data_IF_664772969871
#
_entry.id   IF_664772969871
#
_cell.length_a   1.000
_cell.length_b   1.000
_cell.length_c   1.000
_cell.angle_alpha   90.00
_cell.angle_beta   90.00
_cell.angle_gamma   90.00
#
_symmetry.space_group_name_H-M   'P 1'
#
loop_
_entity.id
_entity.type
_entity.pdbx_description
1 polymer ?
#
# COMPACT_ATOMS: atom_id res chain seq x y z
N UNK A 1 22.96 40.93 12.33
CA UNK A 1 22.18 40.99 11.04
C UNK A 1 23.02 42.37 10.39
N UNK A 2 22.49 43.54 11.24
CA UNK A 2 22.87 45.15 10.58
C UNK A 2 21.27 45.74 10.11
N UNK A 3 20.53 45.13 10.33
CA UNK A 3 19.05 45.50 10.04
C UNK A 3 18.19 45.92 11.73
N UNK A 4 17.88 47.39 11.33
CA UNK A 4 16.99 47.76 12.58
C UNK A 4 15.29 47.04 12.81
N UNK A 5 15.08 46.53 14.48
CA UNK A 5 14.31 45.81 14.60
C UNK A 5 12.78 46.47 13.73
N UNK A 6 12.43 47.26 14.02
CA UNK A 6 11.26 48.06 12.56
C UNK A 6 11.15 47.59 11.38
N UNK A 7 12.07 46.91 10.72
CA UNK A 7 12.73 46.48 9.20
C UNK A 7 13.15 45.13 9.63
N UNK A 8 13.75 44.77 10.11
CA UNK A 8 13.87 42.91 10.47
C UNK A 8 12.67 42.07 10.98
N UNK A 9 12.41 41.04 10.00
CA UNK A 9 11.39 40.35 10.02
C UNK A 9 11.43 39.54 11.21
N UNK A 10 13.10 38.79 11.67
CA UNK A 10 13.42 38.44 13.05
C UNK A 10 14.17 38.89 13.36
N UNK A 11 13.79 40.36 14.56
CA UNK A 11 14.55 40.84 15.38
C UNK A 11 15.10 40.23 16.37
N UNK A 12 15.03 38.64 16.39
CA UNK A 12 15.50 38.09 17.69
C UNK A 12 16.66 36.70 17.10
N UNK A 13 16.53 36.74 15.67
CA UNK A 13 17.68 35.47 14.84
C UNK A 13 18.79 36.44 14.22
N UNK A 14 20.14 36.58 14.43
CA UNK A 14 20.62 37.64 13.89
C UNK A 14 21.47 36.92 12.79
N UNK A 15 20.67 36.04 11.78
CA UNK A 15 21.13 35.03 10.77
C UNK A 15 20.09 35.51 9.83
N UNK A 16 18.89 35.74 9.85
CA UNK A 16 18.03 36.33 9.57
C UNK A 16 17.58 36.99 9.36
N UNK A 17 16.91 38.33 8.61
CA UNK A 17 16.03 39.86 8.56
C UNK A 17 15.08 39.81 7.67
N UNK A 18 14.55 39.50 6.47
CA UNK A 18 14.08 39.09 5.29
C UNK A 18 13.20 37.83 5.27
N UNK A 19 11.61 37.98 4.78
CA UNK A 19 10.16 36.97 4.52
C UNK A 19 9.87 37.91 3.92
N UNK A 20 9.77 37.59 2.20
CA UNK A 20 9.38 37.84 0.98
C UNK A 20 8.07 37.51 0.99
N UNK A 21 7.53 36.37 1.42
CA UNK A 21 6.26 35.98 1.80
C UNK A 21 4.87 36.27 2.61
N UNK A 22 6.52 36.28 3.75
CA UNK A 22 5.44 36.32 5.08
C UNK A 22 4.85 35.72 5.72
N UNK A 23 5.16 34.40 5.30
CA UNK A 23 4.89 33.31 6.24
C UNK A 23 5.38 32.76 7.51
N UNK A 24 6.50 33.68 7.54
CA UNK A 24 7.37 33.32 9.17
C UNK A 24 8.43 32.45 9.08
N UNK A 25 8.98 32.01 7.77
CA UNK A 25 10.52 31.53 7.21
C UNK A 25 11.61 32.78 6.48
N UNK A 26 12.55 32.48 6.95
CA UNK A 26 13.26 33.89 6.84
C UNK A 26 13.94 33.93 5.13
N UNK A 27 14.37 34.12 4.38
CA UNK A 27 14.76 34.39 2.96
C UNK A 27 16.12 33.93 3.07
N UNK A 28 17.35 34.07 4.01
CA UNK A 28 18.53 33.84 4.25
C UNK A 28 19.04 32.77 4.23
N UNK A 29 20.10 32.31 3.58
CA UNK A 29 20.34 30.73 3.56
C UNK A 29 21.37 30.64 4.91
N UNK A 30 21.93 29.36 4.60
CA UNK A 30 22.86 29.15 5.76
C UNK A 30 23.96 30.47 5.80
N UNK A 31 24.07 31.16 7.66
CA UNK A 31 24.29 30.10 8.37
C UNK A 31 22.83 30.20 9.24
N UNK A 32 21.69 30.93 8.78
CA UNK A 32 20.77 30.34 9.26
C UNK A 32 20.07 28.98 9.18
N UNK A 33 19.54 28.82 10.46
CA UNK A 33 18.73 26.80 10.57
C UNK A 33 17.38 27.03 10.10
N UNK A 34 16.77 27.75 9.89
CA UNK A 34 15.61 27.89 9.25
C UNK A 34 15.18 28.65 8.08
N UNK A 35 16.12 28.41 7.03
CA UNK A 35 15.62 29.24 5.74
C UNK A 35 14.27 28.75 5.31
N UNK A 36 13.93 29.72 4.34
CA UNK A 36 12.78 29.69 3.24
C UNK A 36 12.79 29.06 2.32
N UNK A 37 12.44 27.47 2.00
CA UNK A 37 13.08 26.58 1.19
C UNK A 37 12.25 27.42 -0.18
N UNK A 38 10.93 27.59 -0.10
CA UNK A 38 9.82 28.38 -0.72
C UNK A 38 9.66 29.90 -1.23
N UNK A 39 10.96 30.60 -0.81
CA UNK A 39 10.80 32.11 -0.72
C UNK A 39 9.63 33.27 -1.21
N UNK A 40 9.13 33.11 -2.26
CA UNK A 40 8.46 33.75 -3.38
C UNK A 40 6.64 33.30 -2.51
N UNK A 41 6.60 32.31 -1.92
CA UNK A 41 5.50 31.32 -1.94
C UNK A 41 5.05 30.74 -0.81
N UNK A 42 4.14 31.37 -0.31
CA UNK A 42 3.60 31.33 1.41
C UNK A 42 3.27 30.00 1.58
N UNK A 43 3.57 29.21 2.64
CA UNK A 43 3.93 27.81 3.04
C UNK A 43 3.76 27.78 4.73
N UNK A 44 3.69 26.51 4.97
CA UNK A 44 2.99 26.25 6.22
C UNK A 44 4.21 24.88 6.76
N UNK A 45 5.23 24.34 5.75
CA UNK A 45 5.68 22.90 6.06
C UNK A 45 6.95 23.02 7.06
N UNK A 46 6.93 22.21 7.51
CA UNK A 46 7.96 22.20 8.95
C UNK A 46 8.87 20.97 9.00
N UNK A 47 8.92 20.09 8.17
CA UNK A 47 9.44 18.70 8.17
C UNK A 47 11.28 18.61 6.60
N UNK A 48 10.48 19.11 5.03
CA UNK A 48 11.40 18.72 4.46
C UNK A 48 11.68 20.03 3.65
N UNK A 49 10.54 20.94 3.20
CA UNK A 49 11.04 21.49 2.43
C UNK A 49 10.68 22.97 3.22
N UNK A 50 10.89 23.58 4.23
CA UNK A 50 10.52 25.04 5.54
C UNK A 50 9.93 26.03 4.41
N UNK A 51 8.81 26.39 4.77
CA UNK A 51 8.21 27.62 4.23
C UNK A 51 7.32 27.35 2.68
N UNK A 52 7.41 26.20 2.48
CA UNK A 52 6.62 25.72 1.43
C UNK A 52 4.81 25.36 1.85
N UNK A 53 4.38 25.03 0.89
CA UNK A 53 2.47 24.83 0.72
C UNK A 53 2.65 23.20 1.56
N UNK A 54 1.90 23.30 2.66
CA UNK A 54 1.43 22.02 3.30
C UNK A 54 -0.16 21.89 3.58
N UNK A 55 -1.00 21.61 2.54
CA UNK A 55 -2.19 21.60 2.60
C UNK A 55 -2.98 20.69 3.60
N UNK A 56 -1.86 19.99 4.22
CA UNK A 56 -3.14 19.11 5.03
C UNK A 56 -2.61 19.63 6.59
N UNK A 57 -1.68 19.90 6.58
CA UNK A 57 -0.59 20.64 7.94
C UNK A 57 -0.32 19.10 8.86
N UNK A 58 0.39 18.53 7.63
CA UNK A 58 1.01 17.10 8.49
C UNK A 58 2.98 17.53 8.95
N UNK A 59 2.69 18.46 7.86
CA UNK A 59 4.33 18.74 8.05
C UNK A 59 5.50 18.73 7.17
N UNK A 60 5.24 17.61 6.21
CA UNK A 60 5.18 17.77 4.75
C UNK A 60 5.02 18.46 3.66
N UNK A 61 6.05 19.44 2.54
CA UNK A 61 5.42 20.19 2.24
C UNK A 61 4.40 19.30 0.97
N UNK A 62 3.47 19.78 0.07
CA UNK A 62 2.85 19.16 -0.93
C UNK A 62 3.56 18.19 -2.22
N UNK A 63 4.89 18.98 -2.44
CA UNK A 63 5.84 18.81 -3.16
C UNK A 63 6.32 17.21 -3.40
N UNK A 64 6.75 17.13 -1.67
CA UNK A 64 7.66 15.64 -1.55
C UNK A 64 6.46 14.90 -0.44
N UNK A 65 5.44 15.49 -0.35
CA UNK A 65 4.28 14.31 0.57
C UNK A 65 3.08 13.64 -0.60
N UNK A 66 3.52 12.05 -0.57
CA UNK A 66 2.53 11.60 -1.81
C UNK A 66 1.17 11.75 -1.19
N UNK A 67 0.90 12.40 -0.42
CA UNK A 67 -0.83 12.17 -0.09
C UNK A 67 -1.45 13.87 0.88
N UNK A 68 -0.93 14.75 -0.28
CA UNK A 68 -1.15 16.44 0.36
C UNK A 68 -2.79 16.39 0.89
N UNK A 69 -3.37 15.69 0.80
CA UNK A 69 -4.68 16.27 1.52
C UNK A 69 -4.74 15.20 2.72
N UNK A 70 -4.71 14.33 3.24
CA UNK A 70 -4.63 13.39 3.90
C UNK A 70 -3.23 13.76 5.00
N UNK A 71 -3.31 14.49 6.10
CA UNK A 71 -2.62 14.32 7.29
C UNK A 71 -1.99 13.19 8.08
N UNK A 72 -2.56 11.97 8.08
CA UNK A 72 -1.77 11.07 8.46
C UNK A 72 -0.74 9.92 7.23
N UNK A 73 -0.48 10.47 6.18
CA UNK A 73 -0.16 9.70 5.35
C UNK A 73 0.88 10.78 4.46
N UNK A 74 2.44 10.51 4.52
CA UNK A 74 2.98 11.33 3.75
C UNK A 74 3.66 10.86 2.70
N UNK A 75 3.86 9.41 2.69
CA UNK A 75 4.55 8.31 1.31
C UNK A 75 4.18 7.39 1.01
N UNK A 76 4.64 6.94 -0.25
CA UNK A 76 4.74 5.47 -0.66
C UNK A 76 6.09 5.76 -1.01
N UNK A 77 6.57 4.16 -0.59
CA UNK A 77 7.88 4.34 -0.88
C UNK A 77 8.06 3.41 -2.01
N UNK A 78 6.99 2.50 -2.17
CA UNK A 78 7.56 1.45 -3.61
C UNK A 78 6.52 2.24 -4.62
N UNK A 79 5.57 3.18 -4.39
CA UNK A 79 4.85 3.82 -5.91
C UNK A 79 3.58 3.02 -6.23
N UNK A 80 3.24 2.44 -4.88
CA UNK A 80 1.87 1.23 -5.72
C UNK A 80 0.57 1.66 -5.33
N UNK A 81 0.56 3.26 -4.74
CA UNK A 81 -0.38 4.14 -4.09
C UNK A 81 -1.22 3.76 -2.96
N UNK A 82 -0.56 2.72 -2.30
CA UNK A 82 -0.73 2.34 -0.62
C UNK A 82 0.28 3.66 0.12
N UNK A 83 -0.17 3.87 1.51
CA UNK A 83 0.49 4.34 2.19
C UNK A 83 1.52 3.93 3.35
N UNK A 84 2.68 4.32 3.72
CA UNK A 84 3.87 3.50 4.57
C UNK A 84 3.47 3.92 6.09
N UNK A 85 2.43 4.07 6.47
CA UNK A 85 2.09 5.01 7.68
C UNK A 85 1.24 3.85 7.64
N UNK A 86 1.36 3.11 9.33
CA UNK A 86 0.21 2.29 9.57
C UNK A 86 -1.09 2.90 10.12
N UNK A 87 -2.24 2.65 10.40
CA UNK A 87 -3.21 2.36 10.93
C UNK A 87 -4.52 3.52 10.58
N UNK A 88 -4.23 3.15 9.21
CA UNK A 88 -5.18 3.98 8.05
C UNK A 88 -5.68 2.75 7.21
N UNK A 89 -7.11 2.90 6.20
CA UNK A 89 -7.20 1.71 5.22
C UNK A 89 -6.65 2.04 3.80
N UNK A 90 -5.55 2.93 3.87
CA UNK A 90 -4.52 3.17 3.14
C UNK A 90 -3.20 2.70 3.23
N UNK A 91 -3.08 2.30 4.83
CA UNK A 91 -1.81 1.71 4.86
C UNK A 91 -1.11 0.53 4.35
N UNK A 92 -0.22 0.73 3.62
CA UNK A 92 0.38 -0.83 3.12
C UNK A 92 1.22 -1.61 4.22
N UNK A 93 0.54 -2.80 3.91
CA UNK A 93 1.37 -4.30 4.55
C UNK A 93 2.50 -4.57 3.99
N UNK A 94 2.68 -3.94 2.63
CA UNK A 94 4.22 -4.32 2.05
C UNK A 94 5.18 -3.19 2.15
N UNK A 95 5.67 -2.05 2.87
CA UNK A 95 5.83 -0.92 2.15
C UNK A 95 7.01 -0.61 1.06
N UNK A 96 7.89 -1.55 0.99
CA UNK A 96 8.74 -2.18 0.36
C UNK A 96 9.01 -2.74 -0.83
N UNK A 97 7.77 -3.03 -1.39
CA UNK A 97 7.25 -4.18 -2.24
C UNK A 97 5.96 -3.59 -3.21
N UNK A 98 5.98 -2.73 -4.27
CA UNK A 98 5.05 -2.86 -4.61
C UNK A 98 3.69 -3.58 -5.17
N UNK A 99 2.67 -3.76 -4.94
CA UNK A 99 1.47 -4.54 -5.35
C UNK A 99 -0.10 -3.91 -5.60
N UNK A 100 -0.63 -4.63 -5.43
CA UNK A 100 -1.89 -5.06 -6.12
C UNK A 100 -3.16 -5.70 -5.11
N UNK A 101 -2.97 -6.28 -3.70
CA UNK A 101 -3.58 -7.18 -3.07
C UNK A 101 -4.68 -6.02 -2.32
N UNK A 102 -6.24 -6.06 -2.54
CA UNK A 102 -7.04 -5.25 -1.50
C UNK A 102 -7.58 -6.12 -0.54
N UNK A 103 -7.62 -7.44 -0.72
CA UNK A 103 -8.72 -8.10 0.51
C UNK A 103 -7.68 -8.35 1.49
N UNK A 104 -6.63 -9.06 2.10
CA UNK A 104 -5.88 -9.25 3.01
C UNK A 104 -4.75 -8.84 3.59
N UNK A 105 -4.18 -8.38 2.97
CA UNK A 105 -2.58 -7.56 2.85
C UNK A 105 -2.61 -6.64 2.13
N UNK A 106 -3.03 -5.59 2.30
CA UNK A 106 -3.00 -4.12 1.50
C UNK A 106 -1.39 -3.69 0.85
N UNK A 107 -1.62 -3.83 -0.42
CA UNK A 107 -0.43 -2.89 -0.79
C UNK A 107 0.64 -4.34 -1.52
N UNK A 108 0.43 -5.32 -1.23
CA UNK A 108 1.38 -6.89 -1.45
C UNK A 108 1.37 -7.43 -2.39
N UNK A 109 2.20 -7.89 -3.44
CA UNK A 109 2.23 -8.49 -5.09
C UNK A 109 0.94 -9.50 -4.95
N UNK A 110 0.20 -9.11 -5.93
CA UNK A 110 -1.10 -9.69 -6.19
C UNK A 110 -0.89 -9.89 -7.49
N UNK A 111 -0.45 -11.47 -8.59
CA UNK A 111 0.29 -11.47 -9.53
C UNK A 111 -0.80 -11.78 -10.42
N UNK A 112 -2.53 -12.43 -10.07
CA UNK A 112 -2.72 -12.77 -10.62
C UNK A 112 -4.33 -11.65 -10.87
N UNK A 113 -4.30 -10.56 -9.71
CA UNK A 113 -5.17 -9.88 -9.52
C UNK A 113 -6.48 -10.00 -8.93
N UNK A 114 -6.60 -11.30 -8.50
CA UNK A 114 -7.83 -11.43 -7.49
C UNK A 114 -8.45 -10.89 -6.47
N UNK A 115 -7.61 -10.05 -5.93
CA UNK A 115 -7.35 -9.37 -4.63
C UNK A 115 -6.90 -9.78 -3.74
N UNK A 116 -6.05 -11.11 -3.66
CA UNK A 116 -5.37 -11.48 -2.43
C UNK A 116 -3.76 -11.54 -2.45
N UNK A 117 -3.10 -11.39 -1.84
CA UNK A 117 -1.45 -11.36 -1.71
C UNK A 117 -1.07 -12.49 -2.15
N UNK A 118 0.37 -12.91 -2.98
CA UNK A 118 0.48 -14.28 -3.28
C UNK A 118 0.87 -15.36 -2.17
N UNK A 119 0.99 -14.20 -1.00
CA UNK A 119 1.71 -14.81 0.24
C UNK A 119 0.11 -15.81 0.53
N UNK A 120 -0.90 -15.13 0.91
CA UNK A 120 -2.23 -15.80 0.98
C UNK A 120 -2.97 -16.55 0.22
N UNK A 121 -2.53 -16.81 -0.57
CA UNK A 121 -3.50 -17.19 -2.06
C UNK A 121 -2.64 -18.50 -2.14
N UNK A 122 -3.14 -19.27 -2.23
CA UNK A 122 -3.13 -20.80 -2.56
C UNK A 122 -2.57 -21.44 -4.30
N UNK A 123 -3.35 -20.28 -5.06
CA UNK A 123 -3.19 -20.42 -6.32
C UNK A 123 -2.61 -19.07 -6.30
N UNK A 124 -1.32 -18.72 -6.57
CA UNK A 124 -0.97 -16.98 -7.49
C UNK A 124 -1.16 -16.72 -8.38
N UNK A 125 -1.67 -17.42 -9.30
CA UNK A 125 -1.56 -17.59 -11.09
C UNK A 125 -2.62 -17.92 -11.55
N UNK A 126 -4.34 -18.04 -10.42
CA UNK A 126 -5.18 -18.29 -11.18
C UNK A 126 -6.24 -17.82 -10.20
N UNK A 127 -6.66 -15.99 -11.07
CA UNK A 127 -7.59 -15.98 -10.08
C UNK A 127 -9.03 -16.15 -9.80
N UNK A 128 -9.49 -17.20 -10.19
CA UNK A 128 -10.30 -18.18 -9.93
C UNK A 128 -10.66 -18.64 -8.99
N UNK A 129 -9.21 -18.85 -8.31
CA UNK A 129 -8.92 -19.91 -7.57
C UNK A 129 -8.24 -19.56 -5.66
N UNK A 130 -8.94 -18.78 -5.20
CA UNK A 130 -8.09 -18.46 -3.43
C UNK A 130 -7.63 -19.52 -2.44
N UNK A 131 -8.58 -20.55 -2.57
CA UNK A 131 -8.37 -21.25 -1.61
C UNK A 131 -8.73 -23.01 -2.01
N UNK A 132 -7.38 -23.71 -1.54
CA UNK A 132 -7.60 -25.22 -1.64
C UNK A 132 -9.39 -25.88 -1.39
N UNK A 133 -9.87 -26.33 -2.33
CA UNK A 133 -11.14 -26.62 -1.87
C UNK A 133 -11.28 -28.29 -1.23
N UNK A 134 -11.89 -27.94 -0.33
CA UNK A 134 -11.00 -28.70 0.83
C UNK A 134 -12.93 -29.74 0.73
N UNK A 135 -12.79 -30.97 0.44
CA UNK A 135 -13.91 -31.74 -0.02
C UNK A 135 -14.24 -31.99 0.97
N UNK A 136 -13.03 -32.36 2.21
CA UNK A 136 -13.45 -32.96 3.45
C UNK A 136 -14.87 -32.89 4.28
N UNK A 137 -15.13 -31.54 4.61
CA UNK A 137 -16.81 -30.86 5.17
C UNK A 137 -17.78 -31.45 4.00
N UNK A 138 -17.58 -31.31 2.84
CA UNK A 138 -18.61 -31.84 1.95
C UNK A 138 -18.77 -33.70 2.41
N UNK A 139 -17.93 -34.40 2.10
CA UNK A 139 -17.32 -35.22 2.30
C UNK A 139 -18.07 -36.16 3.77
N UNK A 140 -17.79 -35.17 4.96
CA UNK A 140 -18.49 -35.04 5.96
C UNK A 140 -19.84 -35.19 6.16
N UNK A 141 -20.00 -34.19 5.94
CA UNK A 141 -21.76 -34.03 5.61
C UNK A 141 -22.62 -34.90 4.72
N UNK A 142 -21.29 -35.73 3.50
CA UNK A 142 -22.43 -36.70 2.73
C UNK A 142 -22.44 -37.87 3.38
N UNK A 143 -21.20 -38.37 4.15
CA UNK A 143 -21.33 -39.06 5.11
C UNK A 143 -22.52 -39.43 6.56
N UNK A 144 -22.48 -38.26 7.05
CA UNK A 144 -23.41 -37.97 8.04
C UNK A 144 -24.88 -38.21 7.39
N UNK A 145 -25.56 -37.71 6.22
CA UNK A 145 -26.78 -37.46 5.84
C UNK A 145 -27.16 -38.80 5.34
N UNK A 146 -26.13 -39.99 4.95
CA UNK A 146 -26.06 -41.40 3.80
C UNK A 146 -26.07 -42.24 5.72
N UNK A 147 -25.65 -41.87 7.09
CA UNK A 147 -25.63 -42.33 8.07
C UNK A 147 -26.91 -42.39 8.66
N UNK A 148 -28.07 -40.99 8.47
CA UNK A 148 -28.96 -40.59 9.22
C UNK A 148 -29.68 -41.46 8.26
N UNK A 149 -29.58 -41.37 6.47
CA UNK A 149 -30.72 -42.31 5.57
C UNK A 149 -30.70 -43.73 6.19
N UNK A 150 -29.77 -44.51 6.11
CA UNK A 150 -29.45 -45.62 6.27
C UNK A 150 -30.12 -46.18 7.83
N UNK A 151 -29.98 -45.09 8.80
CA UNK A 151 -30.51 -45.42 10.11
C UNK A 151 -32.23 -45.19 10.21
N UNK A 152 -32.75 -44.30 9.74
CA UNK A 152 -33.39 -43.91 9.54
C UNK A 152 -34.18 -45.18 8.87
N UNK A 153 -33.90 -45.30 7.64
CA UNK A 153 -34.34 -47.01 6.63
C UNK A 153 -34.56 -48.08 8.11
N UNK A 154 -33.33 -48.07 8.43
CA UNK A 154 -33.43 -49.34 9.01
C UNK A 154 -34.39 -49.50 10.51
N UNK A 155 -34.45 -48.13 11.24
CA UNK A 155 -35.39 -47.90 11.93
C UNK A 155 -37.38 -47.80 11.81
N UNK A 156 -37.24 -47.38 10.30
CA UNK A 156 -38.54 -47.59 9.54
C UNK A 156 -38.55 -49.67 9.20
N UNK A 157 -37.93 -50.29 9.16
CA UNK A 157 -38.12 -51.42 8.52
C UNK A 157 -38.01 -52.04 10.06
N UNK A 158 -37.57 -52.09 11.07
CA UNK A 158 -37.75 -52.51 12.21
C UNK A 158 -38.62 -52.35 13.34
N UNK A 159 -39.58 -51.24 12.75
CA UNK A 159 -40.66 -51.17 13.34
C UNK A 159 -42.03 -51.86 12.51
N UNK A 160 -41.45 -52.91 11.20
CA UNK A 160 -42.23 -53.44 10.66
C UNK A 160 -42.83 -55.14 11.24
N UNK A 161 -43.42 -54.98 12.48
CA UNK A 161 -43.52 -56.84 13.30
C UNK A 161 -44.49 -57.11 12.01
N UNK A 162 -44.88 -58.51 11.92
CA UNK A 162 -46.22 -59.16 11.56
C UNK A 162 -46.98 -59.86 12.31
N UNK A 163 -47.93 -59.08 12.21
CA UNK A 163 -49.51 -59.98 13.22
C UNK A 163 -50.04 -60.36 12.55
N UNK A 164 -50.26 -61.60 12.14
CA UNK A 164 -51.41 -62.34 11.63
C UNK A 164 -52.43 -63.32 12.28
N UNK A 165 -53.69 -62.90 12.68
CA UNK A 165 -54.92 -63.81 12.44
C UNK A 165 -56.47 -63.10 12.21
N UNK A 166 -56.90 -63.33 11.17
CA UNK A 166 -58.41 -64.27 10.80
C UNK A 166 -59.80 -63.73 12.40
N UNK A 167 -60.74 -63.22 12.46
CA UNK A 167 -61.77 -64.31 11.74
C UNK A 167 -63.07 -63.12 11.65
N UNK A 168 -64.24 -63.63 10.82
CA UNK A 168 -65.92 -63.14 10.52
C UNK A 168 -66.31 -62.25 11.15
N UNK A 169 -67.53 -61.44 10.98
CA UNK A 169 -68.96 -61.22 11.54
C UNK A 169 -69.21 -60.49 12.66
N UNK A 170 -70.77 -59.89 12.53
CA UNK A 170 -71.41 -59.32 13.56
C UNK A 170 -72.15 -57.84 13.27
N UNK A 171 -73.29 -57.65 12.98
CA UNK A 171 -74.02 -56.91 12.62
C UNK A 171 -74.38 -55.90 13.44
N UNK A 172 -74.62 -54.14 12.21
CA UNK A 172 -75.71 -53.26 13.28
C UNK A 172 -75.41 -52.46 14.41
N UNK A 173 -75.25 -51.17 14.51
CA UNK A 173 -76.10 -50.34 13.94
C UNK A 173 -75.39 -48.79 14.59
N UNK A 174 -75.93 -47.27 14.40
CA UNK A 174 -77.05 -46.79 13.88
C UNK A 174 -76.54 -45.25 12.84
N UNK A 175 -77.18 -44.16 13.42
CA UNK A 175 -78.13 -43.59 12.33
C UNK A 175 -77.66 -42.29 11.37
N UNK A 176 -78.55 -41.48 10.81
CA UNK A 176 -77.81 -40.43 10.14
C UNK A 176 -78.35 -39.06 10.06
N UNK A 177 -78.55 -37.83 10.10
CA UNK A 177 -77.51 -36.85 10.09
C UNK A 177 -78.15 -35.64 9.93
N UNK A 178 -77.76 -33.97 10.30
CA UNK A 178 -76.69 -33.28 10.11
C UNK A 178 -77.31 -31.73 11.42
N UNK A 179 -76.63 -31.16 11.48
CA UNK A 179 -76.26 -29.89 10.54
C UNK A 179 -74.89 -29.34 10.42
N UNK A 180 -75.00 -28.59 9.33
CA UNK A 180 -73.66 -27.64 8.36
C UNK A 180 -72.75 -26.27 9.42
N UNK A 181 -72.10 -26.10 9.55
CA UNK A 181 -71.28 -24.64 9.69
C UNK A 181 -70.15 -24.76 9.86
N UNK A 182 -68.38 -24.08 9.14
CA UNK A 182 -68.30 -23.10 9.25
C UNK A 182 -67.59 -23.23 7.83
N UNK A 183 -67.18 -22.29 7.19
CA UNK A 183 -66.41 -21.88 5.99
C UNK A 183 -65.04 -21.17 7.10
N UNK A 184 -64.07 -21.02 7.13
CA UNK A 184 -63.02 -19.74 7.62
C UNK A 184 -61.85 -20.44 6.12
N UNK A 185 -61.66 -18.91 5.40
CA UNK A 185 -60.92 -18.99 4.30
C UNK A 185 -59.28 -19.16 4.93
N UNK A 186 -58.67 -20.04 3.49
CA UNK A 186 -57.28 -19.36 3.19
C UNK A 186 -56.97 -18.41 3.06
N UNK A 187 -56.56 -17.43 4.22
CA UNK A 187 -55.63 -16.36 4.25
C UNK A 187 -54.39 -16.46 3.16
N UNK A 188 -54.52 -15.63 2.38
CA UNK A 188 -53.01 -15.69 1.88
C UNK A 188 -52.33 -14.28 2.63
N UNK A 189 -50.96 -15.00 3.43
CA UNK A 189 -50.07 -13.83 3.93
C UNK A 189 -49.31 -13.01 2.89
N UNK A 190 -50.05 -11.73 3.24
CA UNK A 190 -49.09 -11.39 2.02
C UNK A 190 -47.58 -10.86 1.97
N UNK A 191 -46.45 -10.65 0.85
CA UNK A 191 -45.86 -10.63 1.55
C UNK A 191 -45.15 -9.59 1.89
N UNK A 192 -44.09 -9.68 3.02
CA UNK A 192 -43.27 -8.84 3.79
C UNK A 192 -42.71 -7.25 3.03
N UNK A 193 -43.03 -5.71 3.75
CA UNK A 193 -42.76 -5.09 2.78
C UNK A 193 -41.38 -4.63 1.98
N UNK A 194 -41.54 -4.27 1.19
CA UNK A 194 -39.76 -3.87 0.70
C UNK A 194 -39.45 -2.74 2.30
N UNK A 195 -38.32 -2.62 1.92
CA UNK A 195 -37.35 -1.75 2.79
C UNK A 195 -38.03 -0.14 2.10
N UNK A 196 -37.54 0.54 2.85
CA UNK A 196 -38.19 2.27 2.35
C UNK A 196 -36.72 2.71 1.45
N UNK A 197 -37.32 2.88 0.06
CA UNK A 197 -36.59 3.62 -0.56
C UNK A 197 -35.65 4.79 -0.29
N UNK A 198 -33.88 4.64 -0.07
CA UNK A 198 -33.29 5.04 0.09
C UNK A 198 -33.73 6.41 -0.67
N UNK A 199 -34.19 7.64 -0.17
CA UNK A 199 -34.57 9.06 -0.76
C UNK A 199 -33.25 9.13 -1.87
N UNK A 200 -33.29 8.96 -2.99
CA UNK A 200 -32.11 9.72 -4.41
C UNK A 200 -32.35 11.37 -3.99
N UNK A 201 -31.86 11.62 -3.24
CA UNK A 201 -31.60 13.52 -3.40
C UNK A 201 -31.04 13.54 -5.15
N UNK A 202 -31.73 14.30 -5.68
CA UNK A 202 -31.39 14.79 -7.20
C UNK A 202 -30.05 15.25 -7.02
N UNK A 203 -29.20 14.26 -7.69
CA UNK A 203 -27.81 14.84 -7.69
C UNK A 203 -28.20 15.96 -9.14
N UNK A 204 -27.70 17.21 -7.99
CA UNK A 204 -26.96 18.46 -9.15
C UNK A 204 -25.95 18.35 -9.70
N UNK A 205 -26.28 18.60 -11.21
CA UNK A 205 -25.11 18.39 -12.40
C UNK A 205 -23.98 19.38 -12.57
N UNK A 206 -23.16 19.52 -11.08
CA UNK A 206 -22.06 19.63 -11.58
C UNK A 206 -21.69 19.43 -13.10
N UNK A 207 -20.86 19.91 -13.75
CA UNK A 207 -20.46 19.74 -14.42
C UNK A 207 -18.85 19.12 -14.61
N UNK A 208 -18.06 17.53 -15.28
CA UNK A 208 -16.68 17.77 -14.86
C UNK A 208 -16.04 18.66 -14.85
N UNK A 209 -14.81 18.58 -14.03
CA UNK A 209 -13.48 19.82 -14.20
C UNK A 209 -12.94 19.21 -15.82
N UNK A 210 -12.12 19.89 -16.49
CA UNK A 210 -11.70 19.78 -17.93
C UNK A 210 -10.00 19.39 -17.28
N UNK A 211 -10.21 18.04 -18.03
CA UNK A 211 -8.64 16.90 -18.12
C UNK A 211 -8.06 17.73 -18.25
N UNK A 212 -7.09 17.31 -17.08
CA UNK A 212 -5.50 18.37 -16.97
C UNK A 212 -4.56 18.10 -18.23
N UNK A 213 -4.39 18.62 -19.03
CA UNK A 213 -3.13 19.19 -20.19
C UNK A 213 -2.37 18.36 -20.11
N UNK A 214 -1.54 17.29 -21.12
CA UNK A 214 -0.41 16.68 -21.13
C UNK A 214 1.20 17.20 -20.99
N UNK A 215 1.36 17.06 -20.39
CA UNK A 215 2.82 17.80 -19.92
C UNK A 215 3.62 17.96 -21.15
N UNK A 216 4.60 19.25 -20.77
CA UNK A 216 5.34 19.83 -21.85
C UNK A 216 6.80 18.80 -22.43
N UNK A 217 6.79 18.55 -23.78
CA UNK A 217 7.60 17.71 -24.24
C UNK A 217 8.48 18.43 -23.88
N UNK A 218 9.77 18.15 -23.08
CA UNK A 218 11.07 18.82 -23.17
C UNK A 218 11.81 19.29 -24.51
N UNK A 219 11.93 19.83 -25.39
CA UNK A 219 13.19 20.24 -26.48
C UNK A 219 14.29 20.69 -26.24
N UNK A 220 15.16 19.76 -25.35
CA UNK A 220 16.35 20.11 -24.87
C UNK A 220 17.10 18.64 -25.95
N UNK A 221 17.27 19.19 -27.64
CA UNK A 221 18.11 18.47 -28.12
C UNK A 221 17.78 19.30 -29.70
N UNK A 222 18.16 20.30 -30.05
CA UNK A 222 18.43 20.82 -31.53
C UNK A 222 19.33 22.13 -31.31
N UNK A 223 20.75 21.71 -31.57
CA UNK A 223 21.87 22.50 -31.87
C UNK A 223 23.22 21.75 -32.41
N UNK A 224 23.23 20.56 -33.15
CA UNK A 224 23.94 20.39 -33.87
C UNK A 224 23.79 19.60 -35.34
N UNK A 225 23.43 20.48 -36.30
CA UNK A 225 23.08 19.79 -37.68
C UNK A 225 23.45 20.67 -38.89
N UNK A 226 24.57 21.44 -38.69
CA UNK A 226 25.50 22.02 -40.11
C UNK A 226 26.31 21.96 -40.03
N UNK A 227 26.98 20.98 -40.96
CA UNK A 227 28.09 21.10 -41.69
C UNK A 227 28.07 19.88 -42.70
N UNK A 228 28.39 19.70 -44.37
CA UNK A 228 27.67 19.28 -45.36
C UNK A 228 29.15 17.67 -45.56
N UNK A 229 27.91 16.67 -45.41
CA UNK A 229 28.78 15.43 -46.65
C UNK A 229 29.96 15.88 -47.58
N UNK A 230 31.06 15.11 -47.51
CA UNK A 230 32.18 15.05 -48.53
C UNK A 230 32.40 13.66 -48.55
N UNK A 231 32.11 12.71 -49.56
CA UNK A 231 32.94 10.81 -49.50
C UNK A 231 34.15 10.84 -49.48
N UNK A 232 34.54 9.33 -49.73
CA UNK A 232 35.47 8.98 -50.26
C UNK A 232 36.98 8.47 -49.75
N UNK A 233 37.23 7.66 -49.15
CA UNK A 233 38.22 6.68 -49.40
C UNK A 233 39.70 6.78 -49.76
N UNK A 234 40.27 6.76 -49.10
CA UNK A 234 41.08 5.54 -49.52
C UNK A 234 42.68 5.77 -48.46
N UNK A 235 43.15 4.09 -48.60
CA UNK A 235 44.29 3.67 -47.39
C UNK A 235 45.68 4.68 -47.75
N UNK A 236 46.41 3.80 -46.29
CA UNK A 236 47.59 3.60 -46.45
C UNK A 236 48.67 4.28 -46.22
N UNK A 237 49.17 4.52 -44.66
CA UNK A 237 50.51 4.44 -44.15
C UNK A 237 51.18 5.77 -44.08
N UNK A 238 51.92 5.52 -42.98
CA UNK A 238 53.39 5.97 -42.88
C UNK A 238 53.64 7.23 -41.08
N UNK A 239 53.60 6.24 -40.37
CA UNK A 239 54.87 7.33 -38.86
C UNK A 239 55.51 7.81 -39.36
N UNK A 240 55.43 9.07 -38.09
CA UNK A 240 56.46 9.78 -37.30
C UNK A 240 56.22 11.22 -36.78
N UNK A 241 55.40 10.17 -34.95
CA UNK A 241 56.86 11.05 -34.22
C UNK A 241 56.86 12.23 -33.77
N UNK A 242 56.61 12.75 -32.46
CA UNK A 242 57.09 13.87 -32.16
C UNK A 242 56.29 14.07 -30.72
N UNK A 243 57.18 13.35 -29.25
CA UNK A 243 56.99 13.41 -28.38
C UNK A 243 57.91 14.88 -27.70
N UNK A 244 56.95 15.34 -26.88
CA UNK A 244 58.24 16.67 -25.84
C UNK A 244 57.07 17.78 -26.07
N UNK A 245 56.94 18.15 -25.25
CA UNK A 245 57.14 18.44 -23.17
C UNK A 245 56.14 19.56 -22.78
N UNK A 246 55.46 19.06 -21.85
CA UNK A 246 55.19 20.22 -20.79
C UNK A 246 55.32 18.94 -19.48
N UNK A 247 55.92 19.46 -18.56
CA UNK A 247 56.62 19.54 -16.91
C UNK A 247 55.47 19.92 -16.35
N UNK A 248 55.54 19.28 -14.87
CA UNK A 248 55.65 19.62 -14.08
C UNK A 248 55.00 20.86 -13.11
N UNK A 249 53.92 20.39 -12.58
CA UNK A 249 53.59 21.14 -11.01
C UNK A 249 52.81 19.87 -10.43
N UNK A 250 53.52 19.56 -9.69
CA UNK A 250 53.26 18.43 -8.64
C UNK A 250 52.55 19.63 -7.39
N UNK A 251 51.38 19.46 -6.95
CA UNK A 251 50.65 19.87 -5.91
C UNK A 251 50.30 18.10 -5.13
N UNK A 252 50.88 18.19 -3.54
CA UNK A 252 50.71 17.02 -2.82
C UNK A 252 49.79 17.34 -2.09
N UNK A 253 48.59 17.10 -2.00
CA UNK A 253 48.02 16.86 -1.31
C UNK A 253 47.41 15.44 -0.36
N UNK A 254 47.61 15.06 0.83
CA UNK A 254 47.84 14.15 1.70
C UNK A 254 46.57 13.38 1.10
N UNK A 255 46.40 11.91 0.54
CA UNK A 255 45.26 11.10 0.44
C UNK A 255 45.18 10.63 1.99
N UNK A 256 44.14 11.16 2.96
CA UNK A 256 43.88 10.92 3.86
C UNK A 256 43.23 9.29 3.72
N UNK A 257 43.40 8.03 3.67
CA UNK A 257 42.72 7.11 3.55
C UNK A 257 41.70 6.69 3.90
N UNK A 258 40.34 7.27 3.69
CA UNK A 258 38.93 6.81 3.95
C UNK A 258 39.05 5.54 4.04
N UNK A 259 38.79 4.39 5.99
CA UNK A 259 38.73 3.45 5.92
C UNK A 259 37.52 2.68 5.00
N UNK A 260 37.86 2.16 4.05
CA UNK A 260 36.83 1.07 3.44
C UNK A 260 35.03 1.38 3.92
N UNK A 261 34.41 1.64 3.45
CA UNK A 261 32.73 1.25 3.96
C UNK A 261 32.58 -0.28 3.61
N UNK A 262 33.09 -1.09 4.81
CA UNK A 262 32.84 -2.21 4.79
C UNK A 262 31.55 -2.52 4.89
N UNK A 263 30.76 -3.29 4.31
CA UNK A 263 29.69 -3.99 4.15
C UNK A 263 29.62 -4.72 4.71
N UNK A 264 28.88 -4.39 6.89
CA UNK A 264 28.82 -5.47 7.58
C UNK A 264 28.39 -5.05 8.74
N UNK A 265 27.41 -5.00 9.37
CA UNK A 265 27.00 -5.07 10.64
C UNK A 265 27.54 -3.51 11.83
N UNK A 266 27.11 -3.50 13.23
CA UNK A 266 27.69 -2.74 13.52
C UNK A 266 29.19 -3.19 14.39
N UNK A 267 29.79 -2.20 15.47
CA UNK A 267 30.98 -3.07 15.57
C UNK A 267 30.78 -4.33 16.89
N UNK A 268 31.71 -5.63 16.73
CA UNK A 268 31.33 -6.59 17.54
C UNK A 268 31.84 -6.40 19.41
N UNK A 269 31.13 -6.61 19.95
CA UNK A 269 31.61 -6.58 21.66
C UNK A 269 32.91 -6.98 21.57
N UNK A 270 33.34 -6.53 23.03
CA UNK A 270 34.95 -7.19 23.81
C UNK A 270 34.59 -8.65 23.55
N UNK A 271 33.22 -9.33 23.86
CA UNK A 271 33.06 -10.93 23.93
C UNK A 271 32.95 -11.59 22.91
N UNK A 272 33.01 -10.68 21.49
CA UNK A 272 32.62 -11.72 20.11
C UNK A 272 30.89 -11.67 19.90
N UNK A 273 30.69 -12.30 19.29
CA UNK A 273 29.22 -12.37 18.67
C UNK A 273 28.08 -13.01 19.89
N UNK A 274 27.20 -13.08 20.08
CA UNK A 274 26.50 -13.67 21.07
C UNK A 274 26.48 -15.07 20.77
N UNK A 275 26.42 -15.79 21.66
CA UNK A 275 26.01 -17.28 22.16
C UNK A 275 24.98 -17.84 21.09
N UNK A 276 25.17 -18.21 20.24
CA UNK A 276 24.39 -18.94 18.99
C UNK A 276 24.35 -18.18 17.25
N UNK A 277 24.87 -16.54 17.24
CA UNK A 277 24.96 -15.86 16.42
C UNK A 277 26.42 -16.23 15.22
N UNK A 278 25.33 -15.96 14.27
CA UNK A 278 26.21 -15.60 13.32
C UNK A 278 26.72 -14.61 12.78
N UNK A 279 27.79 -14.35 12.01
CA UNK A 279 28.28 -13.24 11.54
C UNK A 279 27.49 -12.65 10.49
N UNK A 280 26.49 -12.81 9.83
CA UNK A 280 25.58 -12.77 9.00
C UNK A 280 24.25 -11.86 9.57
N UNK A 281 23.87 -12.86 10.53
CA UNK A 281 23.05 -12.28 11.94
C UNK A 281 22.81 -11.41 12.28
N UNK A 282 24.68 -11.07 12.76
CA UNK A 282 24.96 -9.96 13.29
C UNK A 282 25.08 -8.53 12.41
N UNK A 283 25.37 -8.78 11.17
CA UNK A 283 25.29 -7.62 10.01
C UNK A 283 24.07 -6.88 9.80
N UNK A 284 22.69 -7.73 9.72
CA UNK A 284 21.89 -7.19 9.88
C UNK A 284 21.29 -6.85 11.31
N UNK A 285 21.08 -7.78 12.25
CA UNK A 285 20.21 -7.63 13.69
C UNK A 285 20.99 -6.97 14.73
N UNK A 286 22.35 -6.82 14.99
CA UNK A 286 23.41 -6.11 15.48
C UNK A 286 22.84 -4.96 16.45
N UNK A 287 22.77 -4.48 15.94
CA UNK A 287 22.21 -3.08 16.17
C UNK A 287 20.78 -2.85 16.96
N UNK A 288 19.96 -3.51 17.03
CA UNK A 288 18.86 -4.05 18.35
C UNK A 288 19.81 -4.88 18.99
N UNK A 289 20.77 -5.56 18.90
CA UNK A 289 21.03 -6.65 20.11
C UNK A 289 21.78 -5.75 20.96
N UNK A 290 22.39 -4.58 20.64
CA UNK A 290 22.98 -3.32 21.37
C UNK A 290 22.39 -2.54 22.17
N UNK A 291 21.44 -2.26 21.71
CA UNK A 291 19.92 -1.40 22.04
C UNK A 291 19.59 -1.79 23.49
N UNK A 292 19.60 -3.19 23.14
CA UNK A 292 18.61 -4.21 23.83
C UNK A 292 19.48 -4.19 25.35
N UNK A 293 20.71 -4.29 24.93
CA UNK A 293 21.79 -4.99 25.88
C UNK A 293 22.62 -3.45 26.63
N UNK A 294 22.15 -2.24 26.15
CA UNK A 294 22.74 -0.91 26.42
C UNK A 294 24.02 -0.42 26.24
N UNK A 295 24.24 -1.31 24.94
CA UNK A 295 26.02 -1.25 24.50
C UNK A 295 26.60 -0.26 23.43
#
# INVERSE_FOLDING_TARGET
DGYGDNRDAFPLDGTEWNDTDSDGYGDNPSPAITPDDCIDTWGNSTLDLLGCVDSDGDGWSDEFDAYPNHKLLWSDSDGDGYADQSGTNLSDDCPDEAGTSTVDRLGCIDSDGDGWSDLNDYYPKDAERQIKASILPFILIALLVTLLTVGGVAMILMRRKPEQSFVVAGQLTAPPPPPSQFNLGMGAFPPPPPPPAAQVMPVESTPAPPEPAPPPISTANALAALLPDTSESTSDEITQDITADIQESVVQDDVVSEPAVTTGGPPLPEFGLPEGWTQEQWEYYGHEWLKEHNL
#
